data_IF_943941970922
#
_entry.id   IF_943941970922
#
_cell.length_a   1.000
_cell.length_b   1.000
_cell.length_c   1.000
_cell.angle_alpha   90.00
_cell.angle_beta   90.00
_cell.angle_gamma   90.00
#
_symmetry.space_group_name_H-M   'P 1'
#
loop_
_entity.id
_entity.type
_entity.pdbx_description
1 polymer ?
#
# COMPACT_ATOMS: atom_id res chain seq x y z
N UNK A 1 -17.76 56.25 -11.13
CA UNK A 1 -15.71 56.68 -11.62
C UNK A 1 -16.01 57.19 -10.15
N UNK A 2 -14.75 56.23 -9.77
CA UNK A 2 -13.91 56.61 -8.62
C UNK A 2 -12.63 55.79 -8.66
N UNK A 3 -11.80 56.54 -8.41
CA UNK A 3 -10.11 56.49 -9.06
C UNK A 3 -9.36 55.13 -8.70
N UNK A 4 -8.14 54.44 -9.07
CA UNK A 4 -7.65 53.42 -9.28
C UNK A 4 -6.37 53.85 -8.55
N UNK A 5 -5.54 53.49 -7.89
CA UNK A 5 -4.54 53.56 -6.79
C UNK A 5 -3.65 51.96 -6.91
N UNK A 6 -2.87 52.25 -7.94
CA UNK A 6 -1.68 51.31 -8.13
C UNK A 6 -0.63 51.50 -6.96
N UNK A 7 0.11 50.69 -6.27
CA UNK A 7 0.94 50.83 -6.01
C UNK A 7 2.41 49.59 -6.59
N UNK A 8 3.29 50.61 -6.51
CA UNK A 8 4.77 50.28 -7.57
C UNK A 8 5.64 49.52 -6.11
N UNK A 9 6.22 48.04 -6.03
CA UNK A 9 6.93 47.86 -4.44
C UNK A 9 8.43 47.32 -6.16
N UNK A 10 9.26 48.04 -6.25
CA UNK A 10 10.66 47.88 -6.82
C UNK A 10 11.47 47.37 -5.75
N UNK A 11 12.04 46.54 -6.17
CA UNK A 11 13.60 46.27 -5.90
C UNK A 11 14.22 45.64 -4.15
N UNK A 12 14.64 44.57 -4.34
CA UNK A 12 15.94 45.02 -3.75
C UNK A 12 16.55 43.16 -4.87
N UNK A 13 17.61 43.28 -4.86
CA UNK A 13 18.54 42.42 -6.20
C UNK A 13 20.06 42.60 -5.00
N UNK A 14 19.68 41.20 -4.31
CA UNK A 14 20.81 40.78 -3.57
C UNK A 14 21.52 39.29 -3.97
N UNK A 15 22.77 39.63 -5.24
CA UNK A 15 23.34 38.41 -5.30
C UNK A 15 24.32 38.11 -4.05
N UNK A 16 24.38 36.68 -3.63
CA UNK A 16 25.29 36.18 -3.30
C UNK A 16 25.47 34.32 -4.11
N UNK A 17 26.85 34.30 -4.77
CA UNK A 17 27.37 32.81 -5.25
C UNK A 17 27.23 32.20 -3.97
N UNK A 18 27.57 31.18 -3.86
CA UNK A 18 28.03 29.64 -3.08
C UNK A 18 28.08 29.02 -3.88
N UNK A 19 29.51 28.31 -4.49
CA UNK A 19 29.72 27.11 -5.48
C UNK A 19 29.98 26.22 -3.84
N UNK A 20 29.71 24.95 -4.12
CA UNK A 20 30.15 23.61 -3.92
C UNK A 20 30.31 23.19 -2.36
N UNK A 21 29.58 22.46 -1.99
CA UNK A 21 30.05 21.07 -2.12
C UNK A 21 29.20 19.44 -1.82
N UNK A 22 29.87 18.58 -3.25
CA UNK A 22 28.56 17.09 -3.26
C UNK A 22 29.07 16.63 -1.91
N UNK A 23 28.19 16.34 -1.01
CA UNK A 23 27.84 15.41 0.08
C UNK A 23 27.41 14.33 -0.51
N UNK A 24 27.68 13.10 -0.71
CA UNK A 24 27.36 11.45 -1.16
C UNK A 24 27.13 11.55 0.87
N UNK A 25 25.37 11.29 0.82
CA UNK A 25 25.43 10.80 2.63
C UNK A 25 24.69 9.10 1.73
N UNK A 26 25.49 8.40 2.25
CA UNK A 26 25.19 7.34 2.66
C UNK A 26 24.11 7.36 3.36
N UNK A 27 22.30 6.80 2.70
CA UNK A 27 21.89 6.03 3.97
C UNK A 27 21.63 4.92 3.80
N UNK A 28 22.98 4.44 4.37
CA UNK A 28 22.92 3.22 5.09
C UNK A 28 21.43 2.97 6.51
N UNK A 29 20.56 2.35 6.08
CA UNK A 29 19.13 2.60 7.23
C UNK A 29 19.58 1.33 7.69
N UNK A 30 20.35 1.72 8.81
CA UNK A 30 19.79 0.51 10.33
C UNK A 30 19.89 -1.10 9.94
N UNK A 31 21.28 -1.77 10.01
CA UNK A 31 21.51 -2.72 10.54
C UNK A 31 21.28 -2.43 11.92
N UNK A 32 20.40 -3.18 12.27
CA UNK A 32 20.25 -3.53 14.05
C UNK A 32 21.15 -4.35 14.61
N UNK A 33 21.86 -4.04 15.18
CA UNK A 33 22.89 -4.84 15.92
C UNK A 33 22.01 -5.04 17.29
N UNK A 34 21.48 -6.40 17.13
CA UNK A 34 21.57 -7.80 18.02
C UNK A 34 22.85 -7.75 19.06
N UNK A 35 22.86 -6.96 19.95
CA UNK A 35 23.98 -6.92 21.04
C UNK A 35 23.17 -8.48 21.39
N UNK A 36 23.67 -9.39 21.16
CA UNK A 36 23.60 -10.81 21.46
C UNK A 36 24.78 -10.34 23.17
N UNK A 37 24.19 -10.59 24.18
CA UNK A 37 24.55 -11.17 25.47
C UNK A 37 25.09 -12.81 25.45
N UNK A 38 26.34 -12.86 25.17
CA UNK A 38 26.83 -14.41 25.85
C UNK A 38 26.44 -14.97 26.94
N UNK A 39 25.53 -15.67 27.19
CA UNK A 39 25.20 -16.15 28.09
C UNK A 39 26.11 -17.94 27.47
N UNK A 40 27.50 -17.94 28.37
CA UNK A 40 28.06 -18.99 28.23
C UNK A 40 27.67 -20.31 29.38
N UNK A 41 26.81 -21.52 28.78
CA UNK A 41 26.34 -22.46 29.49
C UNK A 41 27.47 -23.63 28.31
N UNK A 42 28.44 -24.17 29.08
CA UNK A 42 29.18 -25.07 28.58
C UNK A 42 28.25 -26.29 28.88
N UNK A 43 27.34 -27.47 27.98
CA UNK A 43 26.82 -28.52 27.95
C UNK A 43 27.77 -29.34 26.97
N UNK A 44 28.40 -30.56 27.63
CA UNK A 44 28.76 -31.37 26.20
C UNK A 44 27.45 -32.13 26.08
N UNK A 45 28.00 -32.03 24.47
CA UNK A 45 27.11 -33.16 23.80
C UNK A 45 27.46 -34.59 23.69
N UNK A 46 27.30 -35.44 24.63
CA UNK A 46 27.48 -36.88 24.72
C UNK A 46 26.64 -37.64 23.18
N UNK A 47 27.44 -37.60 21.79
CA UNK A 47 26.88 -38.32 20.91
C UNK A 47 26.60 -39.84 20.70
N UNK A 48 24.89 -39.94 20.91
CA UNK A 48 24.71 -41.20 20.50
C UNK A 48 24.63 -41.24 19.12
N UNK A 49 25.15 -42.23 17.82
CA UNK A 49 24.76 -42.62 16.66
C UNK A 49 23.19 -42.89 16.35
N UNK A 50 22.18 -41.70 16.43
CA UNK A 50 20.84 -42.07 15.85
C UNK A 50 21.29 -41.99 14.42
N UNK A 51 20.27 -43.84 14.00
CA UNK A 51 20.04 -44.16 12.81
C UNK A 51 19.04 -43.27 11.96
N UNK A 52 19.54 -43.22 11.00
CA UNK A 52 18.90 -42.57 10.27
C UNK A 52 17.60 -42.87 9.02
N UNK A 53 16.65 -43.28 9.59
CA UNK A 53 15.58 -44.38 9.03
C UNK A 53 15.11 -43.62 7.57
N UNK A 54 15.71 -43.78 6.66
CA UNK A 54 15.59 -42.78 5.57
C UNK A 54 14.02 -43.29 5.20
N UNK A 55 13.30 -42.79 5.36
CA UNK A 55 11.39 -42.83 4.81
C UNK A 55 11.28 -41.51 3.34
N UNK A 56 11.14 -42.74 2.76
CA UNK A 56 10.45 -41.56 1.32
C UNK A 56 9.33 -40.87 1.39
N UNK A 57 8.66 -39.64 1.43
CA UNK A 57 7.21 -38.97 0.81
C UNK A 57 6.97 -38.81 -0.25
N UNK A 58 6.27 -39.96 -0.81
CA UNK A 58 5.70 -40.53 -2.26
C UNK A 58 5.18 -38.89 -2.50
N UNK A 59 6.01 -38.67 -3.66
CA UNK A 59 5.33 -37.48 -3.88
C UNK A 59 4.01 -37.97 -4.70
N UNK A 60 2.48 -37.38 -4.51
CA UNK A 60 1.10 -37.49 -5.34
C UNK A 60 1.43 -36.45 -5.86
N UNK A 61 1.04 -36.22 -7.03
CA UNK A 61 0.62 -35.11 -7.87
C UNK A 61 -0.68 -34.78 -7.09
N UNK A 62 -0.88 -33.57 -6.43
CA UNK A 62 -2.47 -33.08 -6.36
C UNK A 62 -3.01 -32.72 -7.91
N UNK A 63 -3.64 -33.57 -8.09
CA UNK A 63 -4.42 -32.97 -9.52
C UNK A 63 -5.10 -31.82 -9.06
N UNK A 64 -5.04 -31.18 -10.13
CA UNK A 64 -5.52 -29.74 -9.92
C UNK A 64 -7.55 -30.11 -9.99
N UNK A 65 -8.23 -29.67 -8.94
CA UNK A 65 -9.39 -29.86 -8.90
C UNK A 65 -9.99 -28.40 -9.15
N UNK A 66 -10.22 -28.55 -10.33
CA UNK A 66 -11.23 -27.59 -11.47
C UNK A 66 -12.00 -26.69 -10.16
N UNK A 67 -12.08 -24.98 -9.95
CA UNK A 67 -13.05 -24.70 -9.14
C UNK A 67 -14.27 -24.91 -10.02
N UNK A 68 -15.07 -25.53 -9.97
CA UNK A 68 -16.52 -25.64 -10.44
C UNK A 68 -17.23 -24.24 -9.81
N UNK A 69 -18.39 -23.51 -10.75
CA UNK A 69 -18.78 -22.49 -10.21
C UNK A 69 -20.16 -22.99 -9.07
N UNK A 70 -20.17 -22.76 -8.62
CA UNK A 70 -21.01 -22.71 -7.59
C UNK A 70 -22.47 -22.56 -8.07
N UNK A 71 -23.41 -23.97 -8.51
CA UNK A 71 -24.83 -23.78 -8.88
C UNK A 71 -25.49 -23.37 -8.59
N UNK A 72 -25.92 -22.43 -8.83
CA UNK A 72 -27.55 -21.22 -8.79
C UNK A 72 -28.52 -22.18 -7.91
N UNK A 73 -28.68 -22.24 -6.66
CA UNK A 73 -29.67 -23.00 -5.59
C UNK A 73 -30.93 -21.48 -5.46
N UNK A 74 -31.74 -21.36 -6.30
CA UNK A 74 -33.46 -20.52 -6.13
C UNK A 74 -33.49 -21.34 -5.14
N UNK A 75 -33.49 -20.40 -3.50
CA UNK A 75 -34.57 -19.85 -2.53
C UNK A 75 -34.46 -19.21 -1.81
N UNK A 76 -35.33 -18.67 -1.58
CA UNK A 76 -35.41 -17.27 -0.44
C UNK A 76 -35.09 -17.41 0.56
N UNK A 77 -34.52 -16.82 1.57
CA UNK A 77 -34.77 -16.45 2.95
C UNK A 77 -34.28 -14.97 2.72
N UNK A 78 -34.46 -14.02 2.91
CA UNK A 78 -34.24 -11.99 3.00
C UNK A 78 -33.75 -12.49 4.04
N UNK A 79 -32.37 -12.38 4.27
CA UNK A 79 -31.08 -11.91 5.17
C UNK A 79 -31.24 -10.64 5.28
N UNK A 80 -32.06 -9.94 6.15
CA UNK A 80 -32.09 -8.63 6.33
C UNK A 80 -30.75 -7.55 6.95
N UNK A 81 -30.11 -8.16 6.57
CA UNK A 81 -28.43 -7.16 7.09
C UNK A 81 -27.90 -7.00 5.25
N UNK A 82 -28.64 -6.20 4.87
CA UNK A 82 -27.92 -5.37 3.76
C UNK A 82 -27.47 -4.15 4.40
N UNK A 83 -26.05 -4.35 4.54
CA UNK A 83 -24.82 -3.35 4.38
C UNK A 83 -24.39 -2.59 3.27
N UNK A 84 -25.75 -2.95 2.63
CA UNK A 84 -25.51 -2.33 1.07
C UNK A 84 -25.54 -0.92 0.44
N UNK A 85 -25.93 -0.21 1.31
CA UNK A 85 -26.86 1.08 0.99
C UNK A 85 -25.30 2.21 1.02
N UNK A 86 -24.30 2.05 0.38
CA UNK A 86 -23.99 3.26 -0.12
C UNK A 86 -23.23 2.84 -1.80
N UNK A 87 -24.28 3.61 -2.76
CA UNK A 87 -23.94 3.15 -3.71
C UNK A 87 -22.68 3.44 -4.29
N UNK A 88 -21.44 2.73 -5.01
CA UNK A 88 -20.33 2.63 -5.15
C UNK A 88 -19.64 4.20 -6.46
N UNK A 89 -20.85 5.01 -6.39
CA UNK A 89 -20.71 6.19 -7.72
C UNK A 89 -20.36 7.51 -6.74
N UNK A 90 -19.87 7.49 -5.24
CA UNK A 90 -19.70 8.92 -4.86
C UNK A 90 -18.28 9.39 -5.05
N UNK A 91 -17.29 8.85 -5.64
CA UNK A 91 -15.89 9.21 -6.12
C UNK A 91 -16.08 9.59 -7.50
N UNK A 92 -15.61 10.73 -7.61
CA UNK A 92 -15.61 11.33 -8.65
C UNK A 92 -14.76 10.80 -10.15
N UNK A 93 -14.72 10.70 -10.94
CA UNK A 93 -13.85 9.44 -12.40
C UNK A 93 -13.09 10.93 -12.50
N UNK A 94 -11.59 10.38 -12.36
CA UNK A 94 -10.56 11.08 -13.07
C UNK A 94 -10.84 11.85 -14.48
N UNK A 95 -11.40 13.44 -14.37
CA UNK A 95 -11.16 13.40 -15.88
C UNK A 95 -10.57 14.25 -16.31
N UNK A 96 -10.51 14.78 -17.67
CA UNK A 96 -8.90 15.32 -18.45
C UNK A 96 -8.40 16.65 -17.46
N UNK A 97 -9.22 17.66 -17.20
CA UNK A 97 -9.34 18.44 -16.56
C UNK A 97 -8.65 18.63 -15.20
N UNK A 98 -9.32 17.98 -14.64
CA UNK A 98 -8.60 17.44 -13.06
C UNK A 98 -7.14 16.76 -13.08
N UNK A 99 -6.91 15.51 -14.11
CA UNK A 99 -5.49 15.06 -14.02
C UNK A 99 -4.80 16.59 -14.76
N UNK A 100 -5.03 17.19 -15.46
CA UNK A 100 -4.09 18.38 -15.96
C UNK A 100 -3.97 19.59 -14.72
N UNK A 101 -5.13 19.63 -13.76
CA UNK A 101 -4.96 20.15 -12.31
C UNK A 101 -3.97 19.91 -11.99
N UNK A 102 -3.99 18.56 -11.48
CA UNK A 102 -3.48 17.88 -10.58
C UNK A 102 -1.58 17.82 -11.10
N UNK A 103 -1.54 17.83 -12.08
CA UNK A 103 -0.38 17.58 -12.63
C UNK A 103 0.87 19.24 -13.18
N UNK A 104 -0.05 20.31 -12.87
CA UNK A 104 0.20 21.44 -12.84
C UNK A 104 0.26 21.72 -11.60
N UNK A 105 -0.26 21.33 -10.59
CA UNK A 105 0.15 21.64 -9.63
C UNK A 105 1.24 20.73 -8.38
N UNK A 106 1.31 19.44 -9.15
CA UNK A 106 2.21 18.73 -8.90
C UNK A 106 3.60 19.05 -9.54
N UNK A 107 3.75 19.93 -10.71
CA UNK A 107 5.03 20.64 -11.39
C UNK A 107 5.40 21.41 -10.29
N UNK A 108 4.41 22.43 -9.29
CA UNK A 108 5.21 23.58 -8.50
C UNK A 108 5.15 23.28 -7.46
N UNK A 109 5.09 22.25 -6.39
CA UNK A 109 4.15 21.45 -5.09
C UNK A 109 6.09 21.09 -4.81
N UNK A 110 6.35 21.23 -3.34
CA UNK A 110 7.53 20.43 -2.78
C UNK A 110 6.85 18.56 -2.82
N UNK A 111 7.79 17.50 -3.24
CA UNK A 111 7.54 16.16 -3.16
C UNK A 111 7.19 15.77 -1.61
N UNK A 112 6.53 16.05 -0.62
CA UNK A 112 6.14 15.64 0.65
C UNK A 112 4.61 15.26 0.49
N UNK A 113 4.85 14.63 1.86
CA UNK A 113 2.71 14.28 1.87
C UNK A 113 2.23 15.61 2.54
N UNK A 114 0.98 15.42 2.00
CA UNK A 114 -0.11 16.84 2.17
C UNK A 114 0.33 17.66 0.70
N UNK A 115 1.24 17.42 -0.18
CA UNK A 115 1.21 17.99 -1.47
C UNK A 115 -0.13 18.12 -2.34
N UNK A 116 -1.30 18.90 -2.74
CA UNK A 116 -2.65 18.36 -3.27
C UNK A 116 -2.28 17.80 -4.57
N UNK A 117 -1.43 17.94 -5.55
CA UNK A 117 -0.80 17.87 -6.84
C UNK A 117 -0.88 16.36 -6.36
N UNK A 118 0.31 16.20 -6.25
CA UNK A 118 0.86 14.75 -5.95
C UNK A 118 -0.45 13.71 -5.47
N UNK A 119 -1.21 14.13 -4.05
CA UNK A 119 -2.12 12.94 -3.17
C UNK A 119 -3.04 12.82 -4.12
N UNK A 120 -3.32 14.23 -4.96
CA UNK A 120 -4.61 13.69 -5.94
C UNK A 120 -3.98 12.73 -7.29
N UNK A 121 -3.06 12.72 -7.45
CA UNK A 121 -2.26 12.03 -9.17
C UNK A 121 -2.25 10.12 -7.95
N UNK A 122 -1.86 10.29 -6.69
CA UNK A 122 -1.63 8.92 -6.33
C UNK A 122 -3.37 8.61 -6.36
N UNK A 123 -4.02 9.21 -5.29
CA UNK A 123 -5.24 8.98 -5.07
C UNK A 123 -6.04 8.44 -6.59
N UNK A 124 -5.68 8.43 -7.60
CA UNK A 124 -6.03 8.11 -8.80
C UNK A 124 -5.32 6.89 -9.28
N UNK A 125 -4.67 6.79 -9.17
CA UNK A 125 -3.39 5.81 -9.23
C UNK A 125 -3.45 5.26 -10.68
N UNK A 126 -4.27 3.98 -10.92
CA UNK A 126 -4.15 2.97 -12.00
C UNK A 126 -4.54 3.86 -13.25
N UNK A 127 -5.68 5.22 -13.24
CA UNK A 127 -6.13 6.34 -13.95
C UNK A 127 -4.86 7.42 -14.44
N UNK A 128 -4.20 7.93 -13.49
CA UNK A 128 -3.18 8.32 -13.73
C UNK A 128 -2.00 8.16 -14.56
N UNK A 129 -1.68 6.30 -13.87
CA UNK A 129 -0.52 5.79 -14.89
C UNK A 129 -0.99 5.64 -16.09
N UNK A 130 -2.19 5.38 -16.60
CA UNK A 130 -2.54 4.86 -18.11
C UNK A 130 -2.61 6.73 -18.74
N UNK A 131 -2.76 7.77 -17.90
CA UNK A 131 -3.09 9.13 -18.60
C UNK A 131 -1.24 9.56 -18.75
N UNK A 132 -0.45 8.84 -18.06
CA UNK A 132 0.87 9.28 -17.90
C UNK A 132 1.41 8.40 -19.28
N UNK A 133 0.96 7.45 -19.51
CA UNK A 133 1.35 6.60 -20.44
C UNK A 133 1.30 7.69 -21.93
N UNK A 134 0.04 7.96 -22.03
CA UNK A 134 -0.69 7.99 -23.09
C UNK A 134 -0.45 9.28 -23.17
N UNK A 135 -0.21 10.45 -22.37
CA UNK A 135 0.29 12.32 -22.74
C UNK A 135 1.19 12.36 -21.40
N UNK A 136 2.93 11.90 -21.89
CA UNK A 136 3.63 12.06 -21.02
C UNK A 136 3.92 13.93 -20.73
N UNK A 137 4.28 14.34 -19.79
CA UNK A 137 3.74 16.08 -19.34
C UNK A 137 5.31 16.45 -19.94
N UNK A 138 5.38 17.23 -20.82
CA UNK A 138 5.92 18.32 -21.69
C UNK A 138 7.28 18.58 -20.88
N UNK A 139 6.63 19.66 -19.41
CA UNK A 139 7.25 20.42 -18.64
C UNK A 139 7.78 19.82 -17.25
N UNK A 140 7.55 18.63 -17.27
CA UNK A 140 8.21 18.26 -15.84
C UNK A 140 9.46 17.87 -15.90
N UNK A 141 10.06 17.84 -14.57
CA UNK A 141 11.48 17.61 -14.48
C UNK A 141 11.71 15.89 -14.61
N UNK A 142 13.06 15.49 -15.22
CA UNK A 142 12.95 13.80 -14.80
C UNK A 142 13.00 13.17 -13.75
N UNK A 143 13.59 13.92 -12.64
CA UNK A 143 13.19 13.30 -11.69
C UNK A 143 12.03 13.54 -10.45
N UNK A 144 11.01 14.43 -10.95
CA UNK A 144 9.40 14.55 -10.69
C UNK A 144 8.85 13.63 -11.19
N UNK A 145 9.56 13.03 -12.72
CA UNK A 145 8.85 12.18 -13.30
C UNK A 145 8.65 10.41 -12.99
N UNK A 146 10.13 10.64 -12.41
CA UNK A 146 10.68 9.41 -12.08
C UNK A 146 10.22 8.65 -10.69
N UNK A 147 9.95 9.99 -9.54
CA UNK A 147 9.21 9.68 -8.56
C UNK A 147 8.12 9.38 -8.47
N UNK A 148 7.18 10.71 -9.65
CA UNK A 148 5.71 10.17 -9.88
C UNK A 148 5.50 8.38 -10.28
N UNK A 149 6.33 8.11 -11.15
CA UNK A 149 6.36 6.99 -11.94
C UNK A 149 6.26 5.55 -10.46
N UNK A 150 7.87 5.70 -9.87
CA UNK A 150 7.95 4.83 -8.24
C UNK A 150 7.12 4.82 -7.45
N UNK A 151 6.38 6.11 -7.97
CA UNK A 151 4.92 5.86 -6.78
C UNK A 151 4.44 5.14 -6.81
N UNK A 152 3.48 5.38 -8.40
CA UNK A 152 2.62 5.01 -9.20
C UNK A 152 2.65 3.63 -8.89
N UNK A 153 3.89 2.85 -9.25
CA UNK A 153 4.56 1.17 -8.91
C UNK A 153 4.15 0.81 -8.19
N UNK A 154 3.57 1.60 -6.53
CA UNK A 154 3.53 1.07 -5.60
C UNK A 154 1.49 0.60 -5.09
N UNK A 155 1.37 -0.14 -6.35
CA UNK A 155 0.24 -0.67 -6.04
C UNK A 155 -0.58 -2.24 -5.80
N UNK A 156 0.74 -2.55 -4.52
CA UNK A 156 -0.14 -3.51 -3.47
C UNK A 156 0.50 -2.91 -2.37
N UNK A 157 -0.22 -3.65 -1.16
CA UNK A 157 -0.12 -3.43 0.18
C UNK A 157 -0.21 -4.57 1.27
N UNK A 158 0.41 -4.79 2.17
CA UNK A 158 0.34 -6.42 2.92
C UNK A 158 -1.09 -5.82 4.02
N UNK A 159 -1.32 -6.83 4.19
CA UNK A 159 -2.47 -6.42 5.32
C UNK A 159 -2.31 -7.85 6.12
N UNK A 160 -2.48 -7.97 7.30
CA UNK A 160 -2.63 -8.70 8.23
C UNK A 160 -3.48 -8.62 8.89
N UNK A 161 -4.39 -9.16 10.37
CA UNK A 161 -5.32 -9.30 11.25
C UNK A 161 -5.12 -9.71 12.54
N UNK A 162 -5.50 -9.53 13.68
CA UNK A 162 -5.63 -10.27 14.68
C UNK A 162 -6.89 -9.86 15.46
N UNK A 163 -7.81 -10.78 15.79
CA UNK A 163 -8.68 -10.47 16.64
C UNK A 163 -8.00 -11.05 18.45
N UNK A 164 -7.73 -9.88 19.14
CA UNK A 164 -7.49 -9.97 20.38
C UNK A 164 -8.87 -10.19 21.19
N UNK A 165 -8.86 -11.21 22.47
CA UNK A 165 -9.93 -10.97 23.34
C UNK A 165 -9.46 -9.56 24.46
N UNK A 166 -10.22 -9.69 25.62
CA UNK A 166 -10.53 -8.25 26.67
C UNK A 166 -9.02 -8.32 27.39
N UNK A 167 -8.37 -9.72 27.59
CA UNK A 167 -6.96 -10.22 28.18
C UNK A 167 -5.80 -9.50 27.21
N UNK A 168 -6.00 -9.23 26.05
CA UNK A 168 -5.04 -8.81 25.00
C UNK A 168 -4.46 -10.81 24.33
N UNK A 169 -4.78 -11.68 24.55
CA UNK A 169 -4.04 -13.08 23.89
C UNK A 169 -4.84 -12.54 21.78
N UNK A 170 -3.99 -12.83 21.24
CA UNK A 170 -4.41 -13.63 20.33
C UNK A 170 -5.36 -14.68 20.18
N UNK A 171 -6.54 -14.88 20.03
CA UNK A 171 -7.44 -15.82 19.35
C UNK A 171 -7.79 -16.16 17.77
N UNK A 172 -7.92 -15.07 16.84
CA UNK A 172 -7.29 -15.67 15.72
C UNK A 172 -6.01 -14.41 14.95
N UNK A 173 -5.25 -14.82 13.76
CA UNK A 173 -4.58 -14.35 13.30
C UNK A 173 -4.84 -14.68 11.86
N UNK A 174 -4.46 -13.76 10.92
CA UNK A 174 -4.81 -14.05 9.52
C UNK A 174 -2.81 -12.74 8.84
N UNK A 175 -2.29 -13.56 8.60
CA UNK A 175 -0.81 -13.58 8.39
C UNK A 175 -1.11 -12.48 7.45
N UNK A 176 0.06 -11.41 7.29
CA UNK A 176 0.05 -10.36 6.16
C UNK A 176 0.37 -10.79 5.03
N UNK A 177 -0.95 -10.78 4.01
CA UNK A 177 -1.04 -10.83 2.73
C UNK A 177 -0.96 -10.07 1.62
N UNK A 178 -0.69 -9.89 0.30
CA UNK A 178 0.02 -8.82 -0.33
C UNK A 178 -1.68 -8.97 -0.96
N UNK A 179 -2.19 -7.48 -1.33
CA UNK A 179 -3.34 -7.07 -1.92
C UNK A 179 -3.37 -6.00 -2.58
N UNK A 180 -3.85 -5.72 -3.73
CA UNK A 180 -4.32 -4.99 -4.74
C UNK A 180 -4.77 -3.59 -4.10
N UNK A 181 -4.15 -2.49 -4.23
CA UNK A 181 -4.66 -1.24 -3.64
C UNK A 181 -5.63 -0.87 -5.45
N UNK A 182 -6.63 -0.61 -4.68
CA UNK A 182 -8.07 -0.31 -5.86
C UNK A 182 -8.61 -1.15 -5.81
N UNK A 183 -8.37 -2.31 -5.86
CA UNK A 183 -9.09 -3.75 -5.32
C UNK A 183 -9.82 -4.10 -4.72
N UNK A 184 -10.70 -5.45 -4.50
CA UNK A 184 -11.46 -5.94 -3.64
C UNK A 184 -10.35 -7.18 -3.13
N UNK A 185 -10.60 -7.47 -1.53
CA UNK A 185 -9.80 -8.68 -1.24
C UNK A 185 -10.52 -9.14 0.03
N UNK A 186 -10.37 -10.13 -0.11
CA UNK A 186 -10.43 -11.47 0.95
C UNK A 186 -9.31 -12.02 1.24
N UNK A 187 -9.47 -12.03 2.75
CA UNK A 187 -8.84 -13.07 3.99
C UNK A 187 -9.69 -13.81 4.54
N UNK A 188 -8.74 -15.09 4.96
CA UNK A 188 -9.03 -15.87 5.67
C UNK A 188 -8.01 -16.62 6.59
N UNK A 189 -8.43 -16.44 7.90
CA UNK A 189 -7.85 -16.98 8.97
C UNK A 189 -7.35 -18.34 9.25
N UNK A 190 -6.56 -18.26 10.17
CA UNK A 190 -6.17 -19.96 10.24
C UNK A 190 -7.52 -20.54 10.69
N UNK A 191 -7.48 -22.06 10.50
CA UNK A 191 -8.99 -22.66 11.03
C UNK A 191 -8.25 -22.99 12.28
N UNK A 192 -9.21 -23.08 13.09
CA UNK A 192 -9.38 -23.22 14.71
C UNK A 192 -10.36 -24.29 15.36
N UNK A 193 -10.16 -25.47 15.63
CA UNK A 193 -11.15 -26.09 16.28
C UNK A 193 -12.29 -25.60 16.97
N UNK A 194 -13.50 -26.22 16.37
CA UNK A 194 -14.53 -25.22 17.01
C UNK A 194 -15.10 -23.98 16.93
N UNK A 195 -14.35 -23.28 15.72
CA UNK A 195 -14.77 -21.73 15.93
C UNK A 195 -14.66 -22.10 13.96
N UNK A 196 -16.30 -21.67 13.38
CA UNK A 196 -15.83 -21.55 11.74
C UNK A 196 -14.80 -20.01 11.72
N UNK A 197 -14.55 -20.90 10.42
CA UNK A 197 -13.00 -19.82 10.01
C UNK A 197 -13.49 -18.42 9.47
N UNK A 198 -12.79 -17.60 10.52
CA UNK A 198 -13.29 -15.87 10.40
C UNK A 198 -12.87 -15.55 8.63
N UNK A 199 -13.73 -15.08 7.76
CA UNK A 199 -13.35 -14.53 6.86
C UNK A 199 -13.79 -12.96 6.60
N UNK A 200 -12.43 -11.87 6.06
CA UNK A 200 -12.74 -11.06 6.01
C UNK A 200 -12.38 -10.26 4.73
N UNK A 201 -13.06 -9.38 4.68
CA UNK A 201 -13.36 -8.50 2.87
C UNK A 201 -13.00 -7.17 3.25
N UNK A 202 -12.99 -6.51 1.69
CA UNK A 202 -12.77 -5.30 2.07
C UNK A 202 -12.61 -4.82 0.49
N UNK A 203 -12.06 -2.97 0.95
CA UNK A 203 -11.58 -1.91 -0.12
C UNK A 203 -10.39 -1.24 0.14
N UNK A 204 -9.52 -1.40 -0.62
CA UNK A 204 -8.48 -0.53 -0.37
C UNK A 204 -8.06 1.19 -1.18
N UNK A 205 -7.77 1.72 -0.98
CA UNK A 205 -7.90 2.56 -1.63
C UNK A 205 -6.26 3.48 -1.12
N UNK A 206 -5.76 3.97 -1.94
CA UNK A 206 -4.27 4.97 -1.78
C UNK A 206 -4.80 6.67 -1.65
N UNK A 207 -5.00 7.34 -0.39
CA UNK A 207 -4.89 8.36 -0.39
C UNK A 207 -4.42 9.25 -0.06
N UNK A 208 -3.26 9.40 0.06
CA UNK A 208 -2.07 10.15 0.25
C UNK A 208 -0.92 9.25 -0.11
N UNK A 209 0.58 9.96 0.00
CA UNK A 209 1.58 9.70 -0.35
C UNK A 209 1.98 8.35 0.66
N UNK A 210 1.82 8.01 1.78
CA UNK A 210 1.94 7.21 2.97
C UNK A 210 0.33 6.54 4.00
N UNK A 211 -0.74 7.03 3.26
CA UNK A 211 -1.96 7.46 3.69
C UNK A 211 -2.62 6.03 2.75
N UNK A 212 -3.21 4.98 3.54
CA UNK A 212 -4.30 4.10 2.77
C UNK A 212 -5.07 3.80 3.53
N UNK A 213 -6.47 3.89 2.90
CA UNK A 213 -7.75 3.90 3.27
C UNK A 213 -8.68 2.62 2.94
N UNK A 214 -9.07 1.89 4.19
CA UNK A 214 -9.46 0.32 4.15
C UNK A 214 -10.61 0.91 5.00
N UNK A 215 -11.37 0.09 3.97
CA UNK A 215 -13.10 -0.31 4.12
C UNK A 215 -13.55 -1.92 4.22
N UNK A 216 -13.57 -2.08 5.47
CA UNK A 216 -13.87 -3.75 5.91
C UNK A 216 -15.15 -4.14 6.31
#
# INVERSE_FOLDING_TARGET
MKTIQTYWWSGFLVACAGLLLFGVSDNSWFAMDVEAKKQTSTTQPTSRPVKVATSRPTSRPVLADELKPPQKGDEKEDCDTGCGAVKPSTIPKLTRQMYDTYMAKYAEEALVAGSPGLEGLLFYGYKTRKWLEKTPPKRLSAERLAFLKQELSRDHVRIGLRIVNKRGENRVYIAPKRVPIHGHYTLYADKHPGIPQPSFGGKLKRVGLYHIWVRI
#
